data_IF_979558467996
#
_entry.id   IF_979558467996
#
_cell.length_a   1.000
_cell.length_b   1.000
_cell.length_c   1.000
_cell.angle_alpha   90.00
_cell.angle_beta   90.00
_cell.angle_gamma   90.00
#
_symmetry.space_group_name_H-M   'P 1'
#
loop_
_entity.id
_entity.type
_entity.pdbx_description
1 polymer ?
#
# COMPACT_ATOMS: atom_id res chain seq x y z
N UNK A 1 -43.67 31.82 -17.86
CA UNK A 1 -43.89 30.45 -17.11
C UNK A 1 -42.91 31.07 -15.74
N UNK A 2 -43.94 31.67 -14.66
CA UNK A 2 -43.67 31.74 -13.07
C UNK A 2 -42.43 30.76 -12.44
N UNK A 3 -41.35 31.24 -11.85
CA UNK A 3 -40.80 30.17 -11.22
C UNK A 3 -41.82 30.38 -10.16
N UNK A 4 -42.27 29.52 -9.66
CA UNK A 4 -42.99 29.30 -8.06
C UNK A 4 -41.60 29.04 -7.19
N UNK A 5 -41.40 30.05 -6.64
CA UNK A 5 -40.40 30.25 -5.16
C UNK A 5 -40.74 29.07 -4.45
N UNK A 6 -39.93 28.18 -3.74
CA UNK A 6 -40.26 27.10 -2.65
C UNK A 6 -40.12 27.99 -1.70
N UNK A 7 -41.37 27.38 -0.42
CA UNK A 7 -41.11 28.42 0.52
C UNK A 7 -40.20 28.08 1.35
N UNK A 8 -39.84 28.81 1.97
CA UNK A 8 -38.60 29.03 3.19
C UNK A 8 -38.05 27.57 3.80
N UNK A 9 -39.63 26.98 4.46
CA UNK A 9 -39.51 26.06 5.05
C UNK A 9 -39.58 24.62 4.76
N UNK A 10 -39.93 24.86 3.30
CA UNK A 10 -39.62 23.48 2.38
C UNK A 10 -37.61 23.64 1.91
N UNK A 11 -37.18 24.95 1.66
CA UNK A 11 -35.80 24.75 1.65
C UNK A 11 -35.30 24.77 2.65
N UNK A 12 -35.50 24.97 3.66
CA UNK A 12 -34.63 24.40 5.19
C UNK A 12 -34.78 22.83 5.25
N UNK A 13 -35.80 22.49 5.18
CA UNK A 13 -36.11 20.92 4.77
C UNK A 13 -35.16 20.09 4.06
N UNK A 14 -34.98 20.84 2.89
CA UNK A 14 -34.21 20.40 1.84
C UNK A 14 -32.46 20.16 2.35
N UNK A 15 -32.04 21.39 3.49
CA UNK A 15 -30.65 21.73 3.54
C UNK A 15 -30.44 20.70 4.81
N UNK A 16 -31.77 21.01 5.54
CA UNK A 16 -31.27 20.56 7.20
C UNK A 16 -31.75 18.83 7.05
N UNK A 17 -32.25 18.25 5.95
CA UNK A 17 -32.19 16.50 5.54
C UNK A 17 -31.34 16.20 4.24
N UNK A 18 -30.31 17.05 4.34
CA UNK A 18 -29.62 16.55 3.25
C UNK A 18 -28.23 15.47 3.70
N UNK A 19 -27.73 14.48 3.06
CA UNK A 19 -27.08 13.72 2.92
C UNK A 19 -25.83 14.33 3.33
N UNK A 20 -25.28 15.37 2.86
CA UNK A 20 -24.33 15.66 2.65
C UNK A 20 -24.07 17.09 3.71
N UNK A 21 -23.05 17.37 4.39
CA UNK A 21 -22.92 18.51 5.18
C UNK A 21 -23.02 20.03 4.83
N UNK A 22 -23.65 20.61 5.38
CA UNK A 22 -23.95 22.20 4.86
C UNK A 22 -23.34 23.16 5.54
N UNK A 23 -22.38 24.00 4.95
CA UNK A 23 -22.33 24.91 6.00
C UNK A 23 -21.98 26.66 5.41
N UNK A 24 -22.11 27.08 6.04
CA UNK A 24 -21.86 28.55 5.93
C UNK A 24 -20.66 29.48 6.72
N UNK A 25 -19.09 29.78 6.44
CA UNK A 25 -17.81 30.10 6.71
C UNK A 25 -18.42 32.06 6.56
N UNK A 26 -17.98 33.04 7.74
CA UNK A 26 -17.74 33.89 8.03
C UNK A 26 -16.38 34.11 8.43
N UNK A 27 -15.73 35.08 8.46
CA UNK A 27 -14.72 35.54 9.62
C UNK A 27 -13.88 34.44 9.88
N UNK A 28 -13.86 33.42 9.19
CA UNK A 28 -12.66 31.90 9.52
C UNK A 28 -13.93 31.18 10.56
N UNK A 29 -14.83 31.68 10.74
CA UNK A 29 -16.05 30.48 11.69
C UNK A 29 -17.09 30.18 11.01
N UNK A 30 -17.93 29.01 11.52
CA UNK A 30 -19.00 28.48 11.12
C UNK A 30 -20.27 29.33 11.79
N UNK A 31 -21.22 30.37 10.79
CA UNK A 31 -22.16 30.87 11.33
C UNK A 31 -22.99 29.93 10.73
N UNK A 32 -23.05 28.72 10.19
CA UNK A 32 -24.23 27.90 9.83
C UNK A 32 -23.12 26.27 9.80
N UNK A 33 -24.04 25.30 9.71
CA UNK A 33 -23.73 23.90 9.74
C UNK A 33 -25.32 23.40 9.58
N UNK A 34 -25.53 22.43 8.89
CA UNK A 34 -26.39 21.08 8.63
C UNK A 34 -26.21 20.71 10.36
N UNK A 35 -27.24 19.46 10.58
CA UNK A 35 -27.14 18.22 11.73
C UNK A 35 -25.91 17.39 10.81
N UNK A 36 -26.02 16.88 9.55
CA UNK A 36 -25.07 15.95 8.61
C UNK A 36 -23.95 16.62 8.97
N UNK A 37 -22.95 17.94 9.07
CA UNK A 37 -22.00 18.70 9.11
C UNK A 37 -22.00 18.05 10.43
N UNK A 38 -22.47 18.66 11.33
CA UNK A 38 -22.00 18.50 13.19
C UNK A 38 -21.66 17.15 13.02
N UNK A 39 -22.03 16.23 12.46
CA UNK A 39 -22.15 14.50 12.50
C UNK A 39 -20.81 14.24 12.12
N UNK A 40 -20.44 14.70 10.94
CA UNK A 40 -19.15 13.86 9.90
C UNK A 40 -18.36 14.00 11.12
N UNK A 41 -17.95 15.17 11.66
CA UNK A 41 -17.32 15.88 12.79
C UNK A 41 -17.13 15.29 13.92
N UNK A 42 -18.39 14.85 14.36
CA UNK A 42 -18.77 14.08 15.80
C UNK A 42 -19.07 15.02 17.10
N UNK A 43 -19.25 16.42 16.65
CA UNK A 43 -20.30 17.32 17.75
C UNK A 43 -21.22 17.19 17.48
N UNK A 44 -22.32 17.77 18.51
CA UNK A 44 -23.37 18.39 18.43
C UNK A 44 -23.22 20.16 17.29
N UNK A 45 -24.88 20.13 17.14
CA UNK A 45 -24.59 21.32 15.97
C UNK A 45 -24.13 22.96 17.26
N UNK A 46 -24.69 22.76 18.18
CA UNK A 46 -24.20 23.73 19.00
C UNK A 46 -22.61 23.80 19.24
N UNK A 47 -22.22 22.77 19.43
CA UNK A 47 -20.78 22.45 20.03
C UNK A 47 -19.89 23.06 18.89
N UNK A 48 -20.20 23.06 17.37
CA UNK A 48 -19.74 23.13 16.20
C UNK A 48 -19.90 24.51 15.77
N UNK A 49 -20.61 25.08 16.26
CA UNK A 49 -21.16 26.93 15.56
C UNK A 49 -20.74 27.67 16.93
N UNK A 50 -20.00 26.85 17.87
CA UNK A 50 -19.34 27.54 19.06
C UNK A 50 -17.75 27.55 18.94
N UNK A 51 -17.35 27.11 17.93
CA UNK A 51 -15.61 26.92 17.93
C UNK A 51 -15.24 28.10 17.14
N UNK A 52 -14.39 29.06 17.43
CA UNK A 52 -13.38 29.77 17.45
C UNK A 52 -13.16 30.04 15.88
N UNK A 53 -12.68 29.06 14.92
CA UNK A 53 -12.51 29.19 14.07
C UNK A 53 -13.15 27.62 13.30
N UNK A 54 -12.62 27.46 11.69
CA UNK A 54 -12.48 26.06 11.18
C UNK A 54 -11.71 25.20 11.08
N UNK A 55 -10.55 26.10 11.58
CA UNK A 55 -9.13 25.26 11.60
C UNK A 55 -8.89 24.15 12.38
N UNK A 56 -9.13 23.94 13.63
CA UNK A 56 -9.51 22.84 14.25
C UNK A 56 -10.60 21.48 13.98
N UNK A 57 -11.27 21.52 12.90
CA UNK A 57 -11.61 20.59 12.00
C UNK A 57 -10.98 20.17 10.89
N UNK A 58 -9.71 20.77 11.03
CA UNK A 58 -9.03 20.27 9.81
C UNK A 58 -7.39 19.77 10.64
N UNK A 59 -6.81 18.70 9.72
CA UNK A 59 -5.09 18.07 9.82
C UNK A 59 -4.51 19.59 9.79
N UNK A 60 -3.83 19.64 10.56
CA UNK A 60 -2.40 21.04 10.40
C UNK A 60 -1.87 20.84 9.27
N UNK A 61 -1.49 20.17 8.45
CA UNK A 61 -1.14 20.48 7.09
C UNK A 61 -1.86 21.02 6.01
N UNK A 62 -3.40 21.02 6.28
CA UNK A 62 -3.88 21.64 5.67
C UNK A 62 -4.82 23.07 6.32
N UNK A 63 -4.16 23.66 7.02
CA UNK A 63 -4.66 24.79 7.51
C UNK A 63 -4.36 25.74 6.98
N UNK A 64 -3.19 25.77 5.95
CA UNK A 64 -2.92 26.98 5.02
C UNK A 64 -3.51 27.01 4.09
N UNK A 65 -3.41 25.86 3.10
CA UNK A 65 -4.13 25.95 2.04
C UNK A 65 -5.64 26.47 2.27
N UNK A 66 -6.55 25.80 3.36
CA UNK A 66 -7.85 26.16 3.41
C UNK A 66 -8.28 27.30 3.85
N UNK A 67 -7.38 27.95 4.79
CA UNK A 67 -7.57 29.34 5.24
C UNK A 67 -6.99 30.28 3.75
N UNK A 68 -6.34 30.18 2.85
CA UNK A 68 -6.12 30.99 1.60
C UNK A 68 -7.43 30.49 0.51
N UNK A 69 -7.87 29.39 0.67
CA UNK A 69 -8.92 29.14 -0.37
C UNK A 69 -10.08 30.47 0.23
N UNK A 70 -10.34 29.72 1.49
CA UNK A 70 -11.75 30.71 1.96
C UNK A 70 -11.40 32.17 2.12
N UNK A 71 -10.01 32.79 2.00
CA UNK A 71 -9.60 34.24 1.96
C UNK A 71 -10.03 34.24 0.53
N UNK A 72 -9.47 33.61 -0.35
CA UNK A 72 -9.41 34.15 -2.29
C UNK A 72 -11.22 33.81 -2.35
N UNK A 73 -12.17 33.53 -1.68
CA UNK A 73 -13.30 33.24 -2.01
C UNK A 73 -14.19 34.62 -1.36
N UNK A 74 -13.70 35.04 -0.41
CA UNK A 74 -14.22 36.33 0.40
C UNK A 74 -13.68 37.67 -0.79
N UNK A 75 -12.50 37.24 -0.92
CA UNK A 75 -11.84 38.59 -1.91
C UNK A 75 -12.36 38.51 -2.95
N UNK A 76 -13.15 37.57 -3.42
CA UNK A 76 -13.60 37.58 -5.00
C UNK A 76 -12.67 36.99 -5.81
N UNK A 77 -11.60 36.64 -5.93
CA UNK A 77 -10.49 36.28 -6.59
C UNK A 77 -10.74 35.17 -7.31
N UNK A 78 -11.75 34.05 -6.43
CA UNK A 78 -12.44 32.79 -6.83
C UNK A 78 -13.45 32.84 -6.80
N UNK A 79 -14.37 32.29 -7.35
CA UNK A 79 -15.81 32.46 -6.97
C UNK A 79 -16.13 30.92 -6.64
N UNK A 80 -15.58 30.08 -6.90
CA UNK A 80 -15.83 28.57 -6.79
C UNK A 80 -14.42 27.61 -6.78
N UNK A 81 -14.89 26.34 -5.80
CA UNK A 81 -13.78 25.86 -5.65
C UNK A 81 -14.20 24.48 -5.18
N UNK A 82 -13.78 23.54 -5.68
CA UNK A 82 -13.53 21.96 -5.34
C UNK A 82 -12.54 21.37 -5.10
N UNK A 83 -12.02 20.78 -3.85
CA UNK A 83 -10.81 20.00 -3.40
C UNK A 83 -11.13 19.08 -2.40
N UNK A 84 -10.03 18.31 -2.31
CA UNK A 84 -10.13 17.16 -1.30
C UNK A 84 -9.35 17.65 -0.04
N UNK A 85 -9.52 17.39 1.07
CA UNK A 85 -8.78 17.81 2.28
C UNK A 85 -9.07 17.09 3.46
N UNK A 86 -8.17 16.44 4.63
CA UNK A 86 -8.35 15.63 5.41
C UNK A 86 -8.82 16.43 6.57
N UNK A 87 -10.34 16.13 7.19
CA UNK A 87 -10.53 16.70 8.18
C UNK A 87 -10.56 15.89 9.86
N UNK A 88 -10.09 16.20 10.74
CA UNK A 88 -10.37 15.86 11.66
C UNK A 88 -11.37 16.08 12.77
N UNK A 89 -11.63 14.62 13.30
CA UNK A 89 -13.12 14.60 14.37
C UNK A 89 -12.38 14.82 15.78
N UNK A 90 -13.89 15.08 16.73
CA UNK A 90 -13.56 15.56 17.53
C UNK A 90 -13.15 14.50 18.81
N UNK A 91 -13.15 13.00 18.15
CA UNK A 91 -12.64 12.04 18.74
C UNK A 91 -11.25 11.61 18.44
N UNK A 92 -10.44 12.88 17.70
CA UNK A 92 -8.95 12.57 16.78
C UNK A 92 -9.18 11.87 15.48
N UNK A 93 -10.08 11.49 15.32
CA UNK A 93 -9.89 10.33 13.82
C UNK A 93 -9.58 11.45 12.84
N UNK A 94 -8.58 10.61 11.68
CA UNK A 94 -9.18 12.19 10.45
C UNK A 94 -10.11 11.30 9.53
N UNK A 95 -11.00 12.10 8.42
CA UNK A 95 -11.47 11.92 7.48
C UNK A 95 -11.26 12.56 5.80
N UNK A 96 -11.40 12.04 5.10
CA UNK A 96 -11.36 12.37 4.01
C UNK A 96 -12.86 13.35 3.24
N UNK A 97 -12.33 14.32 2.83
CA UNK A 97 -13.79 15.16 2.92
C UNK A 97 -13.29 15.69 1.05
N UNK A 98 -14.37 15.49 0.83
CA UNK A 98 -14.87 16.10 -0.49
C UNK A 98 -15.53 17.73 -0.39
N UNK A 99 -14.97 18.84 -0.78
CA UNK A 99 -15.67 20.07 -0.17
C UNK A 99 -15.86 20.74 -1.32
N UNK A 100 -16.75 21.58 -1.98
CA UNK A 100 -17.34 22.21 -2.84
C UNK A 100 -18.01 23.46 -1.89
N UNK A 101 -17.57 24.45 -2.26
CA UNK A 101 -17.64 25.74 -2.08
C UNK A 101 -17.78 27.08 -2.81
N UNK A 102 -18.96 27.75 -2.80
CA UNK A 102 -19.03 29.52 -3.58
C UNK A 102 -18.88 30.47 -2.36
N UNK A 103 -18.69 31.56 -2.92
CA UNK A 103 -18.86 32.60 -2.41
C UNK A 103 -20.49 33.06 -2.66
N UNK A 104 -20.63 33.72 -1.50
CA UNK A 104 -21.58 34.37 -1.50
C UNK A 104 -22.36 35.51 -0.06
N UNK A 105 -23.23 35.93 -0.61
CA UNK A 105 -23.89 37.21 0.93
C UNK A 105 -24.63 36.57 1.98
N UNK A 106 -23.72 36.66 2.96
CA UNK A 106 -24.42 36.40 3.97
C UNK A 106 -24.77 37.85 5.16
N UNK A 107 -25.75 38.28 5.33
CA UNK A 107 -25.83 39.36 6.66
C UNK A 107 -25.03 40.31 5.71
N UNK A 108 -25.35 40.50 4.69
CA UNK A 108 -24.59 41.93 4.26
C UNK A 108 -22.82 41.64 3.55
N UNK A 109 -22.65 40.97 4.00
CA UNK A 109 -21.41 40.61 4.08
C UNK A 109 -20.81 39.54 3.32
N UNK A 110 -19.24 39.28 2.87
CA UNK A 110 -19.21 37.79 1.69
C UNK A 110 -19.01 36.92 2.76
N UNK A 111 -19.33 35.62 2.51
CA UNK A 111 -19.08 34.55 3.19
C UNK A 111 -19.36 33.61 1.93
N UNK A 112 -18.43 32.01 2.78
CA UNK A 112 -18.47 31.01 1.83
C UNK A 112 -19.40 30.03 2.07
N UNK A 113 -20.22 29.79 1.46
CA UNK A 113 -21.11 28.63 1.07
C UNK A 113 -20.71 27.38 0.88
N UNK A 114 -20.73 26.16 1.09
CA UNK A 114 -20.21 24.93 0.83
C UNK A 114 -21.00 24.08 1.47
N UNK A 115 -20.62 22.54 0.28
CA UNK A 115 -21.05 21.02 0.90
C UNK A 115 -19.45 20.51 1.23
N UNK A 116 -20.16 19.60 2.30
CA UNK A 116 -18.75 18.60 2.61
C UNK A 116 -19.59 17.32 2.51
N UNK A 117 -18.30 16.12 1.76
CA UNK A 117 -18.73 15.10 1.61
C UNK A 117 -17.46 14.48 2.36
N UNK A 118 -17.98 13.02 3.27
CA UNK A 118 -17.47 11.77 3.56
C UNK A 118 -16.51 11.11 2.77
N UNK A 119 -15.45 10.91 2.02
CA UNK A 119 -14.58 10.40 0.91
C UNK A 119 -14.34 8.84 1.46
N UNK A 120 -13.93 9.03 3.01
CA UNK A 120 -13.55 7.91 3.80
C UNK A 120 -13.44 6.52 3.43
N UNK A 121 -14.78 5.86 3.37
CA UNK A 121 -14.54 4.55 3.25
C UNK A 121 -14.54 4.22 1.79
N UNK A 122 -15.53 4.87 0.70
CA UNK A 122 -14.80 5.09 -0.54
C UNK A 122 -13.48 5.02 -1.13
N UNK A 123 -12.59 5.71 -0.09
CA UNK A 123 -11.37 5.91 -0.44
C UNK A 123 -10.47 5.26 0.15
N UNK A 124 -10.91 4.47 1.25
CA UNK A 124 -10.56 3.07 1.74
C UNK A 124 -10.63 2.05 1.05
N UNK A 125 -11.60 1.70 0.25
CA UNK A 125 -12.13 0.79 -0.41
C UNK A 125 -11.51 0.67 -1.73
N UNK A 126 -11.02 1.71 -2.54
CA UNK A 126 -10.05 1.86 -3.74
C UNK A 126 -8.79 1.90 -3.27
N UNK A 127 -8.49 2.26 -1.79
CA UNK A 127 -6.83 1.68 -1.61
C UNK A 127 -6.33 0.30 -1.63
N UNK A 128 -7.84 -0.32 -0.78
CA UNK A 128 -8.24 -1.77 -0.67
C UNK A 128 -7.93 -2.73 -1.77
N UNK A 129 -8.64 -2.05 -2.82
CA UNK A 129 -9.03 -3.04 -4.26
C UNK A 129 -7.55 -2.60 -4.65
N UNK A 130 -6.77 -1.54 -5.18
CA UNK A 130 -5.16 -1.64 -5.08
C UNK A 130 -4.64 -2.35 -4.81
N UNK A 131 -4.37 -2.41 -3.33
CA UNK A 131 -3.48 -3.25 -2.77
C UNK A 131 -4.27 -4.78 -3.41
N UNK A 132 -5.67 -5.52 -3.19
CA UNK A 132 -5.44 -6.56 -3.32
C UNK A 132 -4.92 -6.74 -4.99
N UNK A 133 -5.10 -6.23 -5.76
CA UNK A 133 -4.66 -6.14 -7.51
C UNK A 133 -2.89 -6.39 -7.16
N UNK A 134 -2.37 -5.99 -6.31
CA UNK A 134 -0.87 -5.46 -6.49
C UNK A 134 -0.20 -6.44 -5.79
N UNK A 135 -0.84 -6.80 -4.58
CA UNK A 135 -0.21 -7.41 -3.26
C UNK A 135 -0.68 -8.87 -3.13
N UNK A 136 0.01 -10.03 -2.42
CA UNK A 136 -0.23 -11.28 -2.29
C UNK A 136 -0.49 -11.21 -1.09
N UNK A 137 -1.95 -11.63 -0.33
CA UNK A 137 -2.74 -11.45 1.06
C UNK A 137 -1.78 -12.22 1.80
N UNK A 138 -1.12 -13.04 1.69
CA UNK A 138 -0.45 -13.96 2.68
C UNK A 138 0.39 -13.43 2.89
N UNK A 139 2.10 -12.54 2.34
CA UNK A 139 2.91 -12.37 2.32
C UNK A 139 3.26 -10.26 2.99
N UNK A 140 2.08 -10.30 2.19
CA UNK A 140 2.31 -8.45 2.17
C UNK A 140 3.13 -7.83 1.12
N UNK A 141 3.88 -8.38 0.00
CA UNK A 141 4.49 -8.32 -0.80
C UNK A 141 4.19 -8.19 -2.53
N UNK A 142 4.61 -7.56 -3.19
CA UNK A 142 3.96 -7.72 -4.46
C UNK A 142 3.48 -9.30 -4.92
N UNK A 143 2.67 -9.20 -5.07
CA UNK A 143 1.83 -10.03 -6.55
C UNK A 143 2.33 -10.18 -7.68
N UNK A 144 2.34 -10.93 -8.33
CA UNK A 144 3.19 -10.87 -10.13
C UNK A 144 3.06 -10.00 -10.36
N UNK A 145 1.68 -8.97 -10.97
CA UNK A 145 1.17 -8.74 -11.47
C UNK A 145 1.71 -7.07 -10.69
N UNK A 146 1.82 -7.08 -9.63
CA UNK A 146 2.21 -5.60 -9.07
C UNK A 146 3.88 -5.72 -9.10
N UNK A 147 4.41 -6.88 -8.99
CA UNK A 147 6.00 -6.79 -9.49
C UNK A 147 6.26 -6.34 -11.20
N UNK A 148 5.76 -6.92 -11.98
CA UNK A 148 5.63 -6.45 -13.03
C UNK A 148 5.10 -5.00 -13.65
N UNK A 149 4.72 -4.43 -12.79
CA UNK A 149 4.34 -3.21 -12.84
C UNK A 149 5.10 -1.64 -12.18
N UNK A 150 5.58 -2.31 -11.68
CA UNK A 150 6.97 -1.66 -10.44
C UNK A 150 8.27 -2.06 -11.46
N UNK A 151 8.85 -3.14 -11.68
CA UNK A 151 9.75 -3.36 -12.32
C UNK A 151 10.03 -2.61 -13.83
N UNK A 152 8.60 -3.09 -14.43
CA UNK A 152 9.02 -2.83 -15.80
C UNK A 152 9.24 -0.64 -15.93
N UNK A 153 9.00 -0.32 -14.90
CA UNK A 153 9.14 1.30 -14.76
C UNK A 153 10.18 1.28 -14.17
N UNK A 154 10.76 0.22 -13.76
CA UNK A 154 12.33 0.92 -13.03
C UNK A 154 13.16 0.00 -14.48
N UNK A 155 12.96 -0.36 -15.25
CA UNK A 155 13.70 -1.26 -16.36
C UNK A 155 14.04 0.44 -17.43
N UNK A 156 12.42 0.95 -17.39
CA UNK A 156 13.16 2.71 -18.38
C UNK A 156 13.92 3.11 -17.97
N UNK A 157 13.84 3.47 -16.38
CA UNK A 157 14.73 4.64 -15.65
C UNK A 157 16.50 3.68 -15.85
N UNK A 158 16.21 2.47 -15.53
CA UNK A 158 17.47 1.85 -15.62
C UNK A 158 18.38 2.22 -17.29
N UNK A 159 17.57 1.64 -17.99
CA UNK A 159 18.40 2.24 -19.19
C UNK A 159 18.86 3.66 -19.86
N UNK A 160 18.05 4.29 -19.23
CA UNK A 160 18.29 5.22 -19.61
C UNK A 160 20.00 6.50 -19.07
N UNK A 161 19.73 5.57 -17.51
CA UNK A 161 20.75 5.94 -17.00
C UNK A 161 22.35 4.59 -17.47
N UNK A 162 21.52 3.86 -18.16
CA UNK A 162 22.91 2.84 -18.17
C UNK A 162 23.08 2.05 -17.49
N UNK A 163 22.70 2.19 -16.30
CA UNK A 163 22.71 0.91 -15.15
C UNK A 163 22.11 -0.36 -15.69
N UNK A 164 22.99 -1.35 -15.18
CA UNK A 164 22.72 -2.87 -14.84
C UNK A 164 21.80 -2.87 -13.78
N UNK A 165 20.57 -3.99 -14.06
CA UNK A 165 19.78 -4.55 -13.18
C UNK A 165 20.01 -5.90 -12.85
N UNK A 166 19.73 -6.43 -11.61
CA UNK A 166 19.66 -7.45 -10.90
C UNK A 166 18.79 -7.88 -10.84
N UNK A 167 18.19 -9.14 -10.73
CA UNK A 167 16.72 -9.89 -10.00
C UNK A 167 17.40 -11.03 -9.62
N UNK A 168 17.24 -11.48 -8.73
CA UNK A 168 17.12 -12.52 -7.30
C UNK A 168 16.08 -13.25 -7.56
N UNK A 169 15.81 -14.39 -7.99
CA UNK A 169 14.55 -15.61 -8.10
C UNK A 169 14.62 -16.06 -6.44
N UNK A 170 13.93 -16.77 -5.58
CA UNK A 170 13.82 -16.72 -4.67
C UNK A 170 12.71 -18.09 -4.11
N UNK A 171 13.15 -19.35 -3.87
CA UNK A 171 12.03 -20.51 -3.81
C UNK A 171 11.85 -21.14 -2.45
N UNK A 172 11.31 -21.34 -1.61
CA UNK A 172 10.94 -21.92 -0.16
C UNK A 172 11.07 -23.39 -0.64
N UNK A 173 12.04 -24.19 -0.27
CA UNK A 173 12.53 -25.79 -0.56
C UNK A 173 11.42 -26.86 0.42
N UNK A 174 10.95 -27.55 0.20
CA UNK A 174 10.61 -28.78 0.35
C UNK A 174 9.24 -28.21 1.34
N UNK A 175 8.57 -26.96 0.52
CA UNK A 175 7.44 -26.53 0.88
C UNK A 175 6.17 -27.68 0.67
N UNK A 176 6.09 -28.44 0.00
CA UNK A 176 5.02 -29.40 -0.49
C UNK A 176 4.97 -30.67 0.72
N UNK A 177 6.71 -31.22 1.12
CA UNK A 177 6.70 -31.85 2.30
C UNK A 177 6.11 -31.38 3.51
N UNK A 178 6.69 -30.06 3.85
CA UNK A 178 5.57 -28.69 4.94
C UNK A 178 4.68 -29.40 4.82
N UNK A 179 3.79 -29.12 3.96
CA UNK A 179 2.31 -28.85 3.92
C UNK A 179 1.39 -30.75 3.81
N UNK A 180 2.33 -31.62 3.25
CA UNK A 180 2.20 -32.77 3.28
C UNK A 180 2.32 -33.32 4.74
N UNK A 181 3.31 -32.93 5.74
CA UNK A 181 3.84 -33.69 6.40
C UNK A 181 3.14 -33.03 8.23
N UNK A 182 2.83 -31.56 8.05
CA UNK A 182 2.64 -30.75 8.76
C UNK A 182 1.34 -29.60 8.50
N UNK A 183 0.64 -29.94 7.22
CA UNK A 183 -0.36 -29.44 6.97
C UNK A 183 -0.15 -27.83 6.20
N UNK A 184 -1.53 -27.57 5.45
CA UNK A 184 -1.35 -25.90 4.89
C UNK A 184 -0.74 -25.23 5.68
N UNK A 185 -1.57 -24.63 7.26
CA UNK A 185 -1.21 -23.65 8.01
C UNK A 185 0.14 -23.82 7.98
N UNK A 186 1.08 -24.83 8.37
CA UNK A 186 2.64 -24.97 8.54
C UNK A 186 2.92 -24.34 7.60
N UNK A 187 2.52 -24.75 5.86
CA UNK A 187 2.94 -24.35 4.92
C UNK A 187 3.08 -22.82 4.83
N UNK A 188 2.16 -21.97 5.18
CA UNK A 188 1.26 -20.65 4.96
C UNK A 188 2.58 -20.12 6.24
N UNK A 189 3.09 -20.24 7.36
CA UNK A 189 3.52 -19.94 8.07
C UNK A 189 5.19 -20.22 7.80
N UNK A 190 5.51 -21.18 6.79
CA UNK A 190 6.63 -21.02 6.46
C UNK A 190 6.91 -20.02 5.30
N UNK A 191 5.80 -19.74 4.77
CA UNK A 191 5.70 -18.37 3.52
C UNK A 191 5.94 -17.12 4.28
N UNK A 192 4.94 -17.25 5.39
CA UNK A 192 6.02 -15.59 6.01
C UNK A 192 7.20 -15.75 6.64
N UNK A 193 7.47 -16.94 7.29
CA UNK A 193 8.84 -16.51 7.51
C UNK A 193 9.98 -16.35 6.63
N UNK A 194 9.79 -16.90 5.50
CA UNK A 194 10.36 -16.44 4.20
C UNK A 194 10.51 -15.24 3.71
N UNK A 195 9.33 -14.86 4.05
CA UNK A 195 8.85 -13.29 3.38
C UNK A 195 9.51 -12.41 4.80
N UNK A 196 10.06 -12.95 6.07
CA UNK A 196 9.87 -11.89 7.19
C UNK A 196 11.83 -11.92 6.85
N UNK A 197 12.14 -12.84 6.39
CA UNK A 197 13.79 -13.08 6.18
C UNK A 197 14.57 -11.90 5.06
N UNK A 198 13.26 -12.71 3.93
CA UNK A 198 13.54 -11.86 2.41
C UNK A 198 13.19 -10.24 3.36
N UNK A 199 12.38 -9.47 3.86
CA UNK A 199 12.27 -8.19 4.15
C UNK A 199 13.31 -7.56 5.10
N UNK A 200 13.97 -8.62 5.98
CA UNK A 200 15.62 -7.75 6.47
C UNK A 200 16.80 -8.40 5.78
N UNK A 201 16.27 -8.56 4.34
CA UNK A 201 17.84 -9.33 3.70
C UNK A 201 17.76 -8.31 2.57
N UNK A 202 16.58 -7.43 2.85
CA UNK A 202 17.09 -5.89 1.52
C UNK A 202 16.25 -4.83 2.00
N UNK A 203 16.83 -4.14 1.22
CA UNK A 203 15.94 -2.47 1.70
C UNK A 203 14.54 -2.38 1.53
N UNK A 204 14.13 -1.54 1.98
CA UNK A 204 12.74 -1.30 2.57
C UNK A 204 12.59 -0.87 0.71
N UNK A 205 12.73 -0.05 0.01
CA UNK A 205 13.52 0.46 -0.96
C UNK A 205 13.46 -0.94 -2.68
N UNK A 206 13.99 -1.61 -2.24
CA UNK A 206 14.01 -3.24 -2.72
C UNK A 206 12.82 -3.64 -3.34
N UNK A 207 12.45 -3.97 -4.61
CA UNK A 207 11.13 -4.42 -4.80
C UNK A 207 10.92 -5.93 -4.97
N UNK A 208 10.33 -6.32 -3.94
CA UNK A 208 10.13 -8.05 -3.25
C UNK A 208 8.56 -8.03 -3.59
N UNK A 209 8.67 -9.39 -4.17
CA UNK A 209 7.74 -9.91 -4.67
C UNK A 209 7.35 -11.70 -4.51
N UNK A 210 6.01 -12.55 -4.18
CA UNK A 210 5.36 -13.19 -4.48
C UNK A 210 4.93 -13.79 -5.87
N UNK A 211 5.44 -14.05 -6.71
CA UNK A 211 5.01 -14.90 -8.10
C UNK A 211 3.48 -16.06 -7.76
N UNK A 212 3.61 -16.55 -7.02
CA UNK A 212 2.77 -17.85 -6.69
C UNK A 212 3.98 -18.61 -6.18
N UNK A 213 2.22 -19.69 -5.19
CA UNK A 213 3.19 -20.77 -4.70
C UNK A 213 4.44 -20.70 -3.31
N UNK A 214 5.23 -21.25 -3.58
CA UNK A 214 6.43 -21.12 -3.00
C UNK A 214 7.79 -19.92 -3.60
N UNK A 215 7.34 -19.48 -4.57
CA UNK A 215 8.07 -18.70 -5.98
C UNK A 215 8.19 -16.89 -5.46
N UNK A 216 9.32 -16.62 -5.11
CA UNK A 216 10.12 -15.10 -4.89
C UNK A 216 10.68 -14.84 -5.75
N UNK A 217 10.44 -13.19 -5.85
CA UNK A 217 11.16 -12.65 -6.40
C UNK A 217 11.88 -11.00 -5.71
N UNK A 218 13.19 -11.09 -6.33
CA UNK A 218 14.04 -9.93 -5.75
C UNK A 218 14.54 -8.87 -6.56
N UNK A 219 13.88 -7.36 -6.77
CA UNK A 219 15.04 -6.59 -7.39
C UNK A 219 14.96 -5.69 -6.79
N UNK A 220 16.53 -6.22 -6.24
CA UNK A 220 17.41 -4.68 -5.70
C UNK A 220 17.60 -3.40 -6.60
N UNK A 221 17.11 -1.97 -6.07
CA UNK A 221 17.56 -0.86 -6.70
C UNK A 221 18.93 -0.67 -6.51
N UNK A 222 19.12 0.21 -7.34
CA UNK A 222 20.78 0.53 -7.22
C UNK A 222 22.00 -0.15 -6.87
N UNK A 223 21.09 -1.93 -7.68
CA UNK A 223 22.44 -2.56 -6.93
C UNK A 223 23.11 -2.88 -8.33
N UNK A 224 24.83 -3.44 -8.24
CA UNK A 224 25.25 -3.76 -9.29
C UNK A 224 25.63 -5.13 -9.30
N UNK A 225 25.93 -5.77 -10.65
CA UNK A 225 26.35 -7.33 -10.42
C UNK A 225 27.49 -7.72 -9.49
N UNK A 226 28.15 -7.03 -8.93
CA UNK A 226 28.90 -7.10 -7.54
C UNK A 226 28.31 -7.34 -6.38
N UNK A 227 27.17 -6.94 -6.20
CA UNK A 227 26.57 -6.71 -5.25
C UNK A 227 25.67 -8.24 -4.33
N UNK A 228 25.80 -9.44 -5.92
CA UNK A 228 25.20 -10.42 -6.19
C UNK A 228 25.47 -11.41 -4.54
N UNK A 229 26.96 -11.90 -4.51
CA UNK A 229 27.35 -12.70 -3.13
C UNK A 229 27.03 -12.04 -2.18
N UNK A 230 27.38 -10.97 -2.10
CA UNK A 230 26.74 -10.30 -0.51
C UNK A 230 25.43 -10.16 -0.38
N UNK A 231 24.53 -10.09 -1.09
CA UNK A 231 23.19 -10.00 -0.98
C UNK A 231 22.36 -11.13 -0.79
N UNK A 232 23.07 -12.33 -1.57
CA UNK A 232 22.97 -14.08 -1.13
C UNK A 232 23.71 -14.13 0.70
N UNK A 233 24.65 -13.77 0.43
CA UNK A 233 25.54 -13.88 2.02
C UNK A 233 24.41 -13.71 2.95
N UNK A 234 23.94 -12.33 3.15
CA UNK A 234 22.94 -11.43 3.94
C UNK A 234 22.02 -12.24 4.08
N UNK A 235 21.53 -12.97 2.81
CA UNK A 235 19.82 -13.50 2.58
C UNK A 235 19.97 -14.89 3.61
N UNK A 236 21.49 -15.73 3.54
CA UNK A 236 21.73 -16.94 4.11
C UNK A 236 22.10 -17.10 5.65
N UNK A 237 22.57 -15.64 6.41
CA UNK A 237 22.76 -15.57 7.52
C UNK A 237 21.63 -15.22 7.85
N UNK A 238 20.66 -14.18 7.38
CA UNK A 238 19.42 -13.92 8.17
C UNK A 238 18.44 -15.14 7.83
N UNK A 239 18.54 -16.05 6.92
CA UNK A 239 17.79 -17.45 7.33
C UNK A 239 18.37 -18.08 8.22
N UNK A 240 19.61 -18.49 9.25
CA UNK A 240 20.16 -19.29 9.75
C UNK A 240 19.57 -18.12 11.73
N UNK A 241 19.98 -17.20 11.63
CA UNK A 241 19.24 -16.34 12.42
C UNK A 241 18.26 -17.02 12.93
N UNK A 242 16.93 -17.11 11.56
CA UNK A 242 15.65 -17.51 11.67
C UNK A 242 15.39 -18.69 12.54
N UNK A 243 16.01 -19.58 11.95
CA UNK A 243 15.88 -21.22 12.09
C UNK A 243 16.57 -21.10 13.89
N UNK A 244 17.54 -20.24 14.59
CA UNK A 244 17.89 -20.60 15.18
C UNK A 244 17.22 -19.81 16.70
N UNK A 245 16.45 -18.13 16.10
CA UNK A 245 15.44 -18.03 16.99
C UNK A 245 14.30 -18.59 17.06
N UNK A 246 13.95 -19.00 15.66
CA UNK A 246 12.62 -20.05 15.60
C UNK A 246 12.67 -21.08 14.97
N UNK A 247 12.86 -21.77 16.37
CA UNK A 247 13.00 -23.66 15.69
C UNK A 247 11.49 -23.94 15.35
N UNK A 248 11.45 -24.71 14.40
CA UNK A 248 10.66 -25.57 14.26
C UNK A 248 10.73 -27.00 13.65
N UNK A 249 9.72 -27.74 13.59
CA UNK A 249 10.15 -29.23 13.31
C UNK A 249 10.34 -29.17 11.92
N UNK A 250 10.39 -28.79 11.66
CA UNK A 250 10.85 -28.51 9.53
C UNK A 250 12.18 -27.52 9.35
N UNK A 251 13.04 -27.55 8.70
CA UNK A 251 14.17 -27.20 8.46
C UNK A 251 13.79 -25.84 7.04
N UNK A 252 13.58 -24.62 7.61
CA UNK A 252 13.21 -23.26 6.33
C UNK A 252 14.77 -23.34 6.17
N UNK A 253 14.55 -23.40 4.14
CA UNK A 253 15.65 -23.02 3.51
C UNK A 253 14.82 -22.29 1.97
N UNK A 254 15.51 -21.84 1.57
CA UNK A 254 15.65 -21.01 0.49
C UNK A 254 16.66 -21.26 -0.88
N UNK A 255 16.09 -22.01 -1.72
CA UNK A 255 17.00 -21.85 -2.87
C UNK A 255 17.16 -20.63 -4.04
N UNK A 256 17.92 -20.08 -4.17
CA UNK A 256 18.09 -18.83 -5.27
C UNK A 256 18.94 -18.91 -6.50
N UNK A 257 18.41 -18.00 -7.31
CA UNK A 257 19.18 -18.13 -8.20
C UNK A 257 18.95 -16.22 -8.61
N UNK A 258 20.06 -15.96 -9.60
CA UNK A 258 20.39 -14.73 -10.28
C UNK A 258 20.45 -14.46 -11.48
N UNK A 259 20.02 -13.18 -11.87
CA UNK A 259 19.89 -12.84 -13.76
C UNK A 259 20.34 -11.14 -13.01
N UNK A 260 21.32 -11.07 -14.83
CA UNK A 260 21.72 -9.80 -14.32
C UNK A 260 21.62 -9.42 -16.20
N UNK A 261 21.21 -8.07 -16.34
CA UNK A 261 20.72 -7.12 -17.26
C UNK A 261 21.28 -6.32 -17.50
N UNK A 262 21.98 -6.66 -18.81
CA UNK A 262 22.91 -5.41 -19.31
C UNK A 262 21.97 -4.27 -20.11
N UNK A 263 22.25 -3.15 -19.39
CA UNK A 263 21.66 -1.91 -19.72
C UNK A 263 21.61 -1.50 -21.38
N UNK A 264 23.01 -2.24 -22.18
CA UNK A 264 23.16 -2.01 -23.33
C UNK A 264 22.16 -3.40 -24.07
N UNK A 265 21.17 -3.92 -23.73
CA UNK A 265 20.51 -4.73 -24.48
C UNK A 265 19.05 -4.00 -24.24
N UNK A 266 18.48 -3.18 -25.94
CA UNK A 266 17.24 -2.55 -25.33
C UNK A 266 16.31 -3.25 -25.80
N UNK A 267 16.46 -4.51 -25.94
CA UNK A 267 15.51 -5.71 -26.22
C UNK A 267 14.88 -6.59 -25.40
N UNK A 268 15.62 -6.56 -23.89
CA UNK A 268 15.20 -7.43 -22.41
C UNK A 268 14.48 -7.11 -22.42
N UNK A 269 13.70 -7.75 -21.81
CA UNK A 269 12.35 -7.72 -21.12
C UNK A 269 12.90 -8.16 -19.27
N UNK A 270 11.75 -8.11 -18.32
CA UNK A 270 11.60 -8.29 -17.29
C UNK A 270 11.25 -9.91 -17.35
N UNK A 271 10.34 -10.29 -18.17
CA UNK A 271 9.83 -11.74 -18.25
C UNK A 271 10.98 -12.54 -18.58
N UNK A 272 12.36 -12.14 -19.84
CA UNK A 272 13.12 -12.37 -19.95
C UNK A 272 14.40 -12.97 -18.90
N UNK A 273 14.26 -11.60 -17.83
CA UNK A 273 15.35 -11.61 -16.77
C UNK A 273 14.65 -12.79 -15.60
N UNK A 274 13.27 -12.74 -15.38
CA UNK A 274 12.82 -13.78 -14.64
C UNK A 274 13.18 -15.25 -14.85
N UNK A 275 13.21 -15.16 -16.39
CA UNK A 275 13.60 -16.68 -16.85
C UNK A 275 14.71 -17.51 -16.79
N UNK A 276 16.04 -16.45 -16.75
CA UNK A 276 16.76 -16.58 -16.89
C UNK A 276 17.37 -17.06 -15.17
N UNK A 277 17.04 -15.66 -14.26
CA UNK A 277 16.94 -15.82 -12.70
C UNK A 277 16.61 -17.23 -12.24
N UNK A 278 15.44 -17.97 -12.62
CA UNK A 278 14.77 -19.26 -12.99
C UNK A 278 15.58 -20.10 -13.22
N UNK A 279 16.17 -20.41 -14.50
CA UNK A 279 17.00 -20.89 -14.89
C UNK A 279 18.53 -21.25 -14.03
N UNK A 280 18.62 -20.69 -13.65
CA UNK A 280 20.00 -20.21 -12.42
C UNK A 280 19.85 -21.32 -11.47
N UNK A 281 18.72 -20.79 -10.80
CA UNK A 281 18.04 -21.11 -9.73
C UNK A 281 17.74 -23.26 -9.64
N UNK A 282 17.16 -23.39 -11.22
CA UNK A 282 16.91 -24.68 -11.06
C UNK A 282 18.51 -25.39 -11.40
N UNK A 283 19.38 -25.05 -11.92
CA UNK A 283 20.90 -24.87 -12.01
C UNK A 283 21.11 -25.68 -10.40
N UNK A 284 21.26 -24.43 -9.42
CA UNK A 284 21.53 -24.66 -8.17
C UNK A 284 20.52 -25.59 -7.45
N UNK A 285 19.66 -26.19 -7.54
CA UNK A 285 19.07 -26.88 -7.15
C UNK A 285 19.26 -28.35 -7.23
N UNK A 286 19.39 -28.93 -8.64
CA UNK A 286 19.67 -29.71 -9.30
C UNK A 286 21.67 -30.24 -8.53
N UNK A 287 22.33 -28.94 -8.48
CA UNK A 287 23.87 -29.40 -7.77
C UNK A 287 23.38 -29.91 -6.78
N UNK A 288 22.51 -29.01 -5.60
CA UNK A 288 22.89 -29.65 -4.26
C UNK A 288 21.82 -31.05 -3.90
N UNK A 289 20.94 -31.79 -4.84
CA UNK A 289 20.55 -32.54 -4.79
C UNK A 289 21.24 -33.73 -5.46
N UNK A 290 22.25 -33.18 -6.48
CA UNK A 290 23.53 -34.19 -6.54
C UNK A 290 24.76 -34.42 -5.51
N UNK A 291 24.54 -33.80 -4.89
CA UNK A 291 25.75 -33.32 -3.89
C UNK A 291 25.30 -34.48 -2.61
N UNK A 292 23.90 -34.47 -2.38
CA UNK A 292 23.21 -35.34 -0.94
C UNK A 292 23.46 -36.71 -1.15
N UNK A 293 24.75 -37.62 -0.50
CA UNK A 293 24.87 -38.84 -0.31
C UNK A 293 23.63 -39.80 -0.33
N UNK A 294 23.18 -40.66 -0.77
CA UNK A 294 22.29 -41.92 -0.91
C UNK A 294 22.24 -42.34 0.61
N UNK A 295 21.07 -41.90 0.98
CA UNK A 295 20.54 -42.51 2.07
C UNK A 295 20.41 -43.86 2.02
N UNK A 296 21.15 -44.70 2.46
CA UNK A 296 21.63 -46.43 2.29
C UNK A 296 20.43 -46.13 3.53
N UNK A 297 19.28 -47.10 3.23
CA UNK A 297 18.24 -47.73 3.52
C UNK A 297 19.10 -48.86 4.83
N UNK A 298 18.57 -48.30 6.28
CA UNK A 298 19.03 -49.40 7.41
C UNK A 298 18.90 -50.62 6.59
N UNK A 299 19.46 -52.00 6.30
CA UNK A 299 19.41 -52.83 6.27
C UNK A 299 18.79 -53.35 7.76
N UNK A 300 17.48 -53.89 7.77
CA UNK A 300 16.93 -54.98 8.38
C UNK A 300 17.37 -56.41 8.72
N UNK A 301 18.25 -56.51 9.44
CA UNK A 301 18.83 -58.08 9.58
C UNK A 301 18.08 -58.83 9.96
N UNK A 302 17.78 -59.66 9.33
CA UNK A 302 16.68 -60.50 9.49
C UNK A 302 17.32 -61.23 11.10
N UNK A 303 16.97 -61.42 11.80
CA UNK A 303 17.09 -62.61 12.71
C UNK A 303 15.97 -63.76 13.20
N UNK A 304 15.93 -64.58 12.26
CA UNK A 304 15.81 -65.95 12.68
C UNK A 304 16.31 -66.17 14.12
N UNK A 305 14.63 -66.72 14.45
CA UNK A 305 14.46 -68.24 15.45
C UNK A 305 12.97 -68.04 15.67
#
# INVERSE_FOLDING_TARGET
MSQEALAPETFRAIVERSLVGVYVIQDMRLVYANEKFAQLFGYTRDEILALSSVLPLLRADDHNRVAENIRQRVSGEIEQIEYTVHGLRKNGTTIVMDIRSVRGMHNGRWAVFGTVLDMTARKQMEDALQAAALLDPLTGFYNRRGFLTVTSSQLLVARRKKQSMILIAADVDDLKTINDTFGHAAGDEALVAAAKVLRNSYREADVVARLGGYEFDVFPLDASVHSVPLLLERLETNLQVRREQHPRPYVLSISTGSAVLDPSNESATIEQLLAQADSDLYRHKRARLGSKPSRVAPSWGGVGE
#
